data_IF_536556785194
#
_entry.id   IF_536556785194
#
_cell.length_a   1.000
_cell.length_b   1.000
_cell.length_c   1.000
_cell.angle_alpha   90.00
_cell.angle_beta   90.00
_cell.angle_gamma   90.00
#
_symmetry.space_group_name_H-M   'P 1'
#
loop_
_entity.id
_entity.type
_entity.pdbx_description
1 polymer ?
#
# COMPACT_ATOMS: atom_id res chain seq x y z
N UNK A 1 -8.42 -27.88 17.79
CA UNK A 1 -7.33 -27.25 17.66
C UNK A 1 -7.72 -26.46 16.46
N UNK A 2 -8.84 -26.25 15.67
CA UNK A 2 -8.78 -26.96 14.18
C UNK A 2 -8.64 -25.44 13.81
N UNK A 3 -8.23 -23.82 14.33
CA UNK A 3 -8.43 -23.00 13.45
C UNK A 3 -7.41 -21.96 14.11
N UNK A 4 -6.07 -21.70 13.75
CA UNK A 4 -5.18 -20.67 14.54
C UNK A 4 -4.92 -20.12 13.63
N UNK A 5 -4.84 -19.00 13.53
CA UNK A 5 -4.07 -18.12 12.90
C UNK A 5 -3.20 -17.12 13.32
N UNK A 6 -1.97 -16.80 12.94
CA UNK A 6 -0.92 -15.84 13.47
C UNK A 6 -1.78 -14.19 13.17
N UNK A 7 -2.25 -13.50 13.92
CA UNK A 7 -2.41 -12.27 14.16
C UNK A 7 -1.59 -11.24 14.16
N UNK A 8 -0.21 -11.07 14.52
CA UNK A 8 0.71 -10.55 15.54
C UNK A 8 0.85 -9.19 14.75
N UNK A 9 1.15 -9.26 13.53
CA UNK A 9 1.16 -8.04 12.28
C UNK A 9 0.55 -8.02 11.63
N UNK A 10 -0.84 -7.82 11.95
CA UNK A 10 -2.03 -7.54 11.23
C UNK A 10 -2.20 -5.78 11.35
N UNK A 11 -2.28 -5.50 12.20
CA UNK A 11 -2.04 -3.86 12.57
C UNK A 11 -1.27 -3.15 11.11
N UNK A 12 -0.48 -3.88 10.94
CA UNK A 12 0.95 -3.45 9.88
C UNK A 12 0.78 -3.99 8.66
N UNK A 13 0.28 -5.43 8.44
CA UNK A 13 -0.01 -6.28 7.02
C UNK A 13 -1.30 -6.60 6.54
N UNK A 14 -2.13 -6.18 7.25
CA UNK A 14 -3.84 -6.28 6.72
C UNK A 14 -4.27 -4.84 7.05
N UNK A 15 -5.02 -4.51 5.68
CA UNK A 15 -6.08 -3.46 5.44
C UNK A 15 -7.18 -3.64 5.42
N UNK A 16 -8.52 -3.48 6.30
CA UNK A 16 -9.87 -4.31 6.18
C UNK A 16 -10.69 -2.52 6.23
N UNK A 17 -11.15 -2.26 4.72
CA UNK A 17 -12.13 -1.19 5.03
C UNK A 17 -13.43 -1.23 4.40
N UNK A 18 -14.30 -0.24 4.62
CA UNK A 18 -15.55 -0.38 3.50
C UNK A 18 -15.39 0.85 2.65
N UNK A 19 -16.06 1.05 1.80
CA UNK A 19 -15.80 1.93 0.65
C UNK A 19 -17.05 1.80 -0.28
N UNK A 20 -18.24 2.60 -0.63
CA UNK A 20 -19.19 2.84 -0.90
C UNK A 20 -20.06 1.28 -1.27
N UNK A 21 -20.06 0.60 0.12
CA UNK A 21 -20.78 -0.54 0.49
C UNK A 21 -19.55 -1.92 0.22
N UNK A 22 -18.55 -1.86 -0.24
CA UNK A 22 -17.95 -2.71 0.01
C UNK A 22 -16.64 -3.12 0.55
N UNK A 23 -16.54 -4.19 1.15
CA UNK A 23 -15.63 -4.41 1.94
C UNK A 23 -14.42 -4.32 1.41
N UNK A 24 -13.73 -4.39 1.62
CA UNK A 24 -12.04 -4.21 0.75
C UNK A 24 -11.20 -5.15 1.92
N UNK A 25 -10.36 -6.10 1.53
CA UNK A 25 -9.41 -6.43 2.09
C UNK A 25 -8.19 -6.02 1.22
N UNK A 26 -7.03 -5.71 2.21
CA UNK A 26 -5.85 -5.27 1.22
C UNK A 26 -4.61 -6.32 2.38
N UNK A 27 -3.90 -7.50 1.58
CA UNK A 27 -2.87 -7.52 1.88
C UNK A 27 -1.77 -7.16 1.59
N UNK A 28 -0.86 -6.26 2.17
CA UNK A 28 0.26 -5.37 2.19
C UNK A 28 1.34 -6.16 1.63
N UNK A 29 1.60 -7.12 2.23
CA UNK A 29 2.92 -7.83 1.79
C UNK A 29 2.76 -8.63 0.02
N UNK A 30 1.48 -8.95 -0.33
CA UNK A 30 1.50 -9.39 -1.17
C UNK A 30 1.01 -8.42 -2.45
N UNK A 31 0.32 -7.94 -2.18
CA UNK A 31 -0.42 -6.64 -3.02
C UNK A 31 -1.90 -7.23 -3.22
N UNK A 32 -2.07 -8.37 -2.75
CA UNK A 32 -3.44 -8.58 -3.03
C UNK A 32 -4.70 -7.62 -2.54
N UNK A 33 -5.87 -7.87 -3.17
CA UNK A 33 -7.05 -7.13 -2.86
C UNK A 33 -8.26 -8.08 -3.15
N UNK A 34 -8.62 -7.94 -1.89
CA UNK A 34 -10.01 -8.67 -1.85
C UNK A 34 -11.35 -8.40 -1.42
N UNK A 35 -12.53 -8.33 -2.38
CA UNK A 35 -13.81 -8.00 -1.73
C UNK A 35 -14.05 -8.70 -0.98
N UNK A 36 -14.75 -8.68 0.39
CA UNK A 36 -15.48 -10.16 0.96
C UNK A 36 -16.64 -9.96 1.40
N UNK A 37 -17.59 -10.56 1.81
CA UNK A 37 -18.62 -10.16 2.20
C UNK A 37 -18.62 -9.84 3.78
N UNK A 38 -19.84 -9.63 4.37
CA UNK A 38 -20.37 -8.79 5.63
C UNK A 38 -19.76 -9.99 6.67
N UNK A 39 -19.88 -11.06 6.42
CA UNK A 39 -19.88 -12.44 7.52
C UNK A 39 -18.30 -12.13 7.42
N UNK A 40 -17.33 -12.63 6.56
CA UNK A 40 -15.75 -12.50 5.96
C UNK A 40 -15.71 -11.75 7.07
N UNK A 41 -15.87 -10.16 6.70
CA UNK A 41 -15.38 -8.72 7.16
C UNK A 41 -15.27 -9.31 9.05
N UNK A 42 -16.80 -10.04 9.29
CA UNK A 42 -17.11 -9.69 10.70
C UNK A 42 -15.99 -11.03 11.41
N UNK A 43 -15.75 -11.99 10.58
CA UNK A 43 -14.77 -13.13 11.37
C UNK A 43 -13.37 -12.57 11.25
N UNK A 44 -13.08 -11.65 10.08
CA UNK A 44 -11.75 -11.37 9.91
C UNK A 44 -11.53 -9.99 11.37
N UNK A 45 -12.61 -9.09 11.73
CA UNK A 45 -12.57 -8.52 12.64
C UNK A 45 -12.66 -9.31 14.10
N UNK A 46 -13.27 -10.37 14.51
CA UNK A 46 -12.82 -10.86 15.28
C UNK A 46 -12.17 -12.02 15.61
N UNK A 47 -11.34 -12.36 14.70
CA UNK A 47 -9.74 -12.97 14.34
C UNK A 47 -9.17 -12.31 15.02
N UNK A 48 -9.11 -10.86 14.71
CA UNK A 48 -8.08 -10.21 14.98
C UNK A 48 -8.18 -9.95 16.55
N UNK A 49 -9.32 -9.58 17.22
CA UNK A 49 -9.91 -9.58 18.58
C UNK A 49 -9.73 -10.78 19.76
N UNK A 50 -9.56 -11.77 19.00
CA UNK A 50 -9.43 -13.02 19.67
C UNK A 50 -8.11 -13.29 19.30
N UNK A 51 -6.70 -13.09 18.93
CA UNK A 51 -5.42 -12.99 18.25
C UNK A 51 -5.45 -14.30 17.88
N UNK A 52 -6.20 -14.70 16.61
CA UNK A 52 -6.42 -15.55 16.15
C UNK A 52 -7.02 -17.12 15.90
N UNK A 53 -7.30 -16.68 17.40
CA UNK A 53 -8.35 -18.05 18.11
C UNK A 53 -9.46 -18.09 17.13
N UNK A 54 -9.64 -19.15 16.07
CA UNK A 54 -11.08 -19.76 15.49
C UNK A 54 -12.12 -20.37 16.53
N UNK A 55 -11.62 -20.81 17.36
CA UNK A 55 -12.78 -21.32 18.18
C UNK A 55 -13.58 -20.33 19.05
N UNK A 56 -13.00 -19.24 19.76
CA UNK A 56 -13.51 -17.94 19.98
C UNK A 56 -14.61 -17.16 19.21
N UNK A 57 -13.97 -17.46 18.10
CA UNK A 57 -14.96 -16.39 17.10
C UNK A 57 -16.15 -17.57 16.34
N UNK A 58 -16.11 -18.96 16.26
CA UNK A 58 -17.36 -19.51 16.21
C UNK A 58 -17.92 -19.71 17.42
N UNK A 59 -17.80 -19.36 18.51
CA UNK A 59 -18.83 -19.07 20.26
C UNK A 59 -19.27 -17.88 19.47
N UNK A 60 -18.56 -16.73 19.47
CA UNK A 60 -19.27 -15.38 19.60
C UNK A 60 -20.23 -15.35 18.21
N UNK A 61 -20.02 -15.97 17.09
CA UNK A 61 -20.85 -16.07 16.31
C UNK A 61 -22.11 -17.22 16.11
N UNK A 62 -21.88 -17.81 17.15
CA UNK A 62 -23.06 -18.86 17.83
C UNK A 62 -24.38 -18.22 17.60
N UNK A 63 -25.49 -18.46 16.99
CA UNK A 63 -26.97 -18.55 16.90
C UNK A 63 -27.13 -17.62 15.87
N UNK A 64 -26.30 -16.63 15.27
CA UNK A 64 -26.39 -15.48 14.01
C UNK A 64 -25.98 -16.57 12.99
N UNK A 65 -25.03 -17.36 12.83
CA UNK A 65 -24.72 -18.06 11.77
C UNK A 65 -24.33 -19.49 11.94
N UNK A 66 -25.04 -20.23 11.02
CA UNK A 66 -24.49 -22.04 10.98
C UNK A 66 -22.63 -21.46 11.02
N UNK A 67 -22.20 -23.17 12.22
CA UNK A 67 -20.92 -23.23 12.42
C UNK A 67 -20.40 -23.48 10.99
N UNK A 68 -21.09 -24.02 10.04
CA UNK A 68 -20.25 -24.61 8.76
C UNK A 68 -19.82 -23.45 7.70
N UNK A 69 -20.43 -22.50 7.73
CA UNK A 69 -20.39 -21.12 7.30
C UNK A 69 -19.15 -20.52 7.22
N UNK A 70 -18.85 -20.33 8.71
CA UNK A 70 -17.78 -19.82 9.55
C UNK A 70 -16.64 -20.44 9.11
N UNK A 71 -16.88 -22.27 9.21
CA UNK A 71 -15.47 -22.86 8.90
C UNK A 71 -15.16 -23.27 7.54
N UNK A 72 -16.45 -22.62 6.82
CA UNK A 72 -15.56 -22.94 5.26
C UNK A 72 -15.01 -21.16 5.02
N UNK A 73 -15.41 -20.46 5.33
CA UNK A 73 -14.44 -18.75 5.70
C UNK A 73 -13.01 -19.29 5.88
N UNK A 74 -13.24 -19.85 6.92
CA UNK A 74 -11.49 -20.52 7.57
C UNK A 74 -10.58 -21.13 6.72
N UNK A 75 -11.68 -21.98 5.95
CA UNK A 75 -10.85 -22.76 5.04
C UNK A 75 -10.41 -21.54 4.07
N UNK A 76 -11.44 -21.17 3.40
CA UNK A 76 -10.93 -20.06 1.88
C UNK A 76 -9.94 -19.36 2.53
N UNK A 77 -9.80 -18.79 3.58
CA UNK A 77 -8.68 -17.47 4.52
C UNK A 77 -7.45 -18.67 4.34
N UNK A 78 -6.93 -19.85 4.95
CA UNK A 78 -6.47 -20.90 5.26
C UNK A 78 -5.66 -20.98 3.26
N UNK A 79 -6.65 -21.16 2.10
CA UNK A 79 -6.36 -21.29 0.93
C UNK A 79 -5.66 -20.18 0.61
N UNK A 80 -6.02 -19.04 0.54
CA UNK A 80 -5.36 -17.88 0.53
C UNK A 80 -4.39 -17.66 0.82
N UNK A 81 -3.98 -18.34 1.94
CA UNK A 81 -2.65 -18.28 2.68
C UNK A 81 -1.47 -18.81 2.27
N UNK A 82 -2.52 -20.49 1.73
CA UNK A 82 -1.42 -21.44 1.19
C UNK A 82 -0.36 -21.12 -0.41
N UNK A 83 -1.58 -19.98 -0.81
CA UNK A 83 -1.31 -19.50 -1.42
C UNK A 83 -0.39 -18.20 -1.96
N UNK A 84 -0.06 -17.64 -1.30
CA UNK A 84 0.45 -16.46 -0.68
C UNK A 84 -0.16 -15.20 -1.13
N UNK A 85 -1.42 -15.19 -1.25
CA UNK A 85 -2.44 -14.03 -1.40
C UNK A 85 -3.50 -13.34 -0.20
N UNK A 86 -2.77 -14.45 0.76
CA UNK A 86 -3.56 -13.34 1.99
C UNK A 86 -2.29 -13.82 3.27
N UNK A 87 -2.44 -13.11 4.09
CA UNK A 87 -1.18 -13.19 5.27
C UNK A 87 0.11 -13.56 4.89
N UNK A 88 0.13 -13.11 3.60
CA UNK A 88 1.86 -13.16 3.04
C UNK A 88 2.63 -12.79 3.60
N UNK A 89 3.53 -13.08 4.18
CA UNK A 89 5.04 -12.41 5.05
C UNK A 89 6.23 -11.36 4.14
N UNK A 90 6.34 -10.81 4.76
CA UNK A 90 6.91 -9.76 4.72
C UNK A 90 8.56 -10.30 4.47
N UNK A 91 8.85 -10.57 3.48
CA UNK A 91 9.86 -11.01 2.78
C UNK A 91 11.11 -9.70 2.44
N UNK A 92 11.80 -9.65 3.37
CA UNK A 92 12.75 -8.90 3.42
C UNK A 92 13.78 -8.31 2.05
N UNK A 93 13.32 -7.09 1.54
CA UNK A 93 13.81 -7.32 0.17
C UNK A 93 15.61 -6.64 0.51
N UNK A 94 16.67 -7.49 -0.14
CA UNK A 94 17.71 -7.37 -0.17
C UNK A 94 17.74 -5.70 0.73
N UNK A 95 19.07 -5.46 1.91
CA UNK A 95 18.88 -4.47 2.34
C UNK A 95 19.19 -3.88 1.22
N UNK A 96 18.39 -2.23 1.41
CA UNK A 96 19.12 -1.34 0.20
C UNK A 96 20.84 -1.15 0.33
N UNK A 97 21.40 -1.61 0.00
CA UNK A 97 22.74 -1.15 -0.39
C UNK A 97 22.60 0.16 -0.90
N UNK A 98 23.05 1.12 -0.90
CA UNK A 98 23.55 2.29 -1.21
C UNK A 98 24.19 1.86 -2.70
N UNK A 99 23.25 1.15 -3.99
CA UNK A 99 24.02 1.13 -5.18
C UNK A 99 24.04 2.40 -5.46
N UNK A 100 24.67 2.47 -6.15
CA UNK A 100 25.51 3.68 -6.86
C UNK A 100 24.72 4.75 -7.15
N UNK A 101 25.14 6.30 -6.53
CA UNK A 101 24.06 7.09 -6.43
C UNK A 101 23.96 7.58 -8.34
N UNK A 102 23.22 6.76 -8.72
CA UNK A 102 22.43 6.53 -10.54
C UNK A 102 20.91 7.96 -10.63
N UNK A 103 21.65 8.69 -10.94
CA UNK A 103 20.69 9.32 -11.40
C UNK A 103 19.58 9.26 -12.24
N UNK A 104 18.09 9.12 -11.68
CA UNK A 104 17.24 8.34 -12.43
C UNK A 104 16.23 9.42 -13.11
N UNK A 105 16.38 10.64 -13.24
CA UNK A 105 15.86 11.84 -13.67
C UNK A 105 16.10 12.95 -13.48
N UNK A 106 15.93 14.17 -13.95
CA UNK A 106 16.82 15.58 -13.89
C UNK A 106 15.32 16.45 -14.69
N UNK A 107 14.93 17.16 -13.58
CA UNK A 107 13.80 18.28 -13.59
C UNK A 107 14.65 19.55 -14.06
N UNK A 108 14.55 19.98 -15.74
CA UNK A 108 14.53 21.35 -15.81
C UNK A 108 13.96 22.45 -15.98
N UNK A 109 14.53 23.38 -15.06
CA UNK A 109 13.72 24.54 -15.30
C UNK A 109 14.14 25.39 -16.47
N UNK A 110 13.37 25.33 -17.41
CA UNK A 110 14.07 26.08 -18.45
C UNK A 110 13.64 27.12 -18.85
N UNK A 111 12.36 27.70 -17.77
CA UNK A 111 12.47 29.19 -17.54
C UNK A 111 12.03 29.75 -16.03
N UNK A 112 12.67 30.57 -15.66
CA UNK A 112 12.29 31.23 -14.81
C UNK A 112 11.81 32.69 -14.40
N UNK A 113 10.54 32.49 -15.94
CA UNK A 113 9.63 33.95 -16.20
C UNK A 113 8.24 33.26 -17.24
N UNK A 114 7.20 33.25 -15.73
CA UNK A 114 6.39 32.79 -16.40
C UNK A 114 5.13 33.89 -16.68
N UNK A 115 4.17 33.66 -17.54
CA UNK A 115 3.23 35.04 -17.91
C UNK A 115 1.70 34.96 -16.94
N UNK A 116 1.83 34.31 -15.97
CA UNK A 116 1.23 34.08 -14.95
C UNK A 116 1.68 34.15 -13.50
N UNK A 117 1.02 34.41 -12.63
CA UNK A 117 1.08 34.62 -11.39
C UNK A 117 0.40 34.11 -10.04
N UNK A 118 0.62 32.74 -10.13
CA UNK A 118 -0.24 31.06 -9.06
C UNK A 118 0.48 31.72 -7.96
N UNK A 119 -1.23 31.96 -6.90
CA UNK A 119 -0.79 31.81 -5.38
C UNK A 119 0.21 31.30 -4.91
N UNK A 120 -0.07 30.09 -5.40
CA UNK A 120 0.69 28.46 -4.53
C UNK A 120 1.53 28.08 -5.46
N UNK A 121 2.51 29.02 -6.41
CA UNK A 121 3.45 28.87 -7.32
C UNK A 121 4.67 28.55 -6.46
N UNK A 122 5.43 27.67 -6.02
CA UNK A 122 6.13 27.42 -5.41
C UNK A 122 7.77 28.26 -5.92
N UNK A 123 8.20 28.03 -7.19
CA UNK A 123 8.35 29.24 -7.97
C UNK A 123 8.52 30.41 -7.83
N UNK A 124 7.98 31.62 -6.72
CA UNK A 124 7.93 32.90 -6.77
C UNK A 124 7.60 33.33 -7.97
N UNK A 125 5.95 33.14 -8.83
CA UNK A 125 6.04 33.23 -9.72
C UNK A 125 6.88 33.70 -11.21
N UNK A 126 8.01 33.16 -10.82
CA UNK A 126 9.04 33.00 -11.82
C UNK A 126 10.45 33.32 -11.33
N UNK A 127 10.86 33.85 -10.73
CA UNK A 127 11.93 34.07 -10.06
C UNK A 127 12.92 33.25 -9.42
N UNK A 128 12.17 32.46 -8.46
CA UNK A 128 12.66 30.95 -8.08
C UNK A 128 14.29 30.79 -7.57
N UNK A 129 14.60 31.76 -6.64
CA UNK A 129 15.99 32.18 -6.01
C UNK A 129 16.97 32.31 -7.03
N UNK A 130 16.21 33.21 -7.96
CA UNK A 130 17.47 34.04 -9.12
C UNK A 130 17.13 35.11 -9.54
N UNK A 131 17.73 35.23 -10.97
CA UNK A 131 16.61 36.38 -11.77
C UNK A 131 16.10 35.40 -13.07
N UNK A 132 15.07 36.38 -13.12
CA UNK A 132 13.91 35.70 -14.36
C UNK A 132 14.95 35.55 -15.67
N UNK A 133 14.16 34.69 -16.36
CA UNK A 133 15.06 34.18 -17.51
C UNK A 133 14.76 32.95 -18.07
N UNK A 134 15.53 32.61 -19.40
CA UNK A 134 15.62 31.38 -19.86
C UNK A 134 16.71 30.53 -19.39
N UNK A 135 16.83 29.50 -19.77
CA UNK A 135 17.90 28.39 -19.63
C UNK A 135 18.78 28.11 -21.12
N UNK A 136 19.65 28.93 -20.77
CA UNK A 136 20.68 28.92 -21.84
C UNK A 136 20.91 27.27 -22.74
N UNK A 137 20.55 27.33 -24.20
CA UNK A 137 20.73 26.20 -24.36
C UNK A 137 21.80 25.09 -24.33
N UNK A 138 23.02 25.78 -24.09
CA UNK A 138 24.08 24.76 -23.91
C UNK A 138 23.77 24.02 -22.46
N UNK A 139 23.19 24.66 -21.85
CA UNK A 139 23.20 24.20 -20.20
C UNK A 139 21.88 23.27 -19.94
N UNK A 140 20.80 23.20 -21.04
CA UNK A 140 19.92 22.36 -21.46
C UNK A 140 20.72 21.29 -21.90
N UNK A 141 21.80 21.32 -22.86
CA UNK A 141 22.35 20.20 -23.80
C UNK A 141 23.42 19.59 -22.63
N UNK A 142 23.80 20.51 -21.83
CA UNK A 142 24.70 19.90 -21.11
C UNK A 142 23.90 18.79 -19.52
N UNK A 143 23.04 19.29 -19.62
CA UNK A 143 22.51 18.82 -18.72
C UNK A 143 21.66 17.24 -18.86
N UNK A 144 21.32 17.23 -20.25
CA UNK A 144 20.97 15.94 -21.23
C UNK A 144 22.15 14.86 -21.05
N UNK A 145 23.38 15.45 -21.83
CA UNK A 145 24.84 14.88 -21.31
C UNK A 145 24.47 14.39 -20.33
N UNK A 146 24.62 15.14 -19.02
CA UNK A 146 24.90 14.41 -17.32
C UNK A 146 23.66 13.28 -17.37
N UNK A 147 22.54 13.36 -17.56
CA UNK A 147 21.78 12.52 -17.37
C UNK A 147 21.49 11.27 -17.88
N UNK A 148 22.37 11.43 -18.76
CA UNK A 148 22.60 9.94 -19.89
C UNK A 148 24.11 9.22 -19.59
N UNK A 149 25.05 9.92 -18.89
CA UNK A 149 26.37 9.55 -18.81
C UNK A 149 26.42 8.61 -16.96
#
# INVERSE_FOLDING_TARGET
>A
MAYRFDTSNWDKDLHLFTYKGLNILLDVNSGAVHLVDDLTREVLVLLREYRGDGEQVVQALQGRYPAEEVEEIFRELRSLQEEGLLFAEDTPTVPWTAKEKMIKSLCLHVAHDCNLRCRYCFAGTGQYSGPRGLMPLEVGQAAVDFLLS
#
